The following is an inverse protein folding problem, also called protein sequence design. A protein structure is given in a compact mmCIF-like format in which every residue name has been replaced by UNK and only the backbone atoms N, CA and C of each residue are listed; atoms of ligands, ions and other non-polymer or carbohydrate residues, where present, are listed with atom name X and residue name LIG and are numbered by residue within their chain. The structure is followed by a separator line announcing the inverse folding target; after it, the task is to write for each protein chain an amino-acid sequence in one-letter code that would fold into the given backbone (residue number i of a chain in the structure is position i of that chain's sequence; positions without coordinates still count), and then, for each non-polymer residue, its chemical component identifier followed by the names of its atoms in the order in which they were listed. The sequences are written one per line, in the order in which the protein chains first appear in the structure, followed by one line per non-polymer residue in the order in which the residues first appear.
data_IF_684182927954
#
_entry.id   IF_684182927954
#
_cell.length_a   1.000
_cell.length_b   1.000
_cell.length_c   1.000
_cell.angle_alpha   90.00
_cell.angle_beta   90.00
_cell.angle_gamma   90.00
#
_symmetry.space_group_name_H-M   'P 1'
#
loop_
_entity.id
_entity.type
_entity.pdbx_description
1 polymer ?
#
# COMPACT_ATOMS: atom_id res chain seq x y z
N UNK A 1 -7.38 -7.89 -11.74
CA UNK A 1 -6.09 -7.83 -11.62
C UNK A 1 -5.96 -7.08 -10.52
N UNK A 2 -5.48 -7.56 -9.23
CA UNK A 2 -4.46 -7.15 -7.79
C UNK A 2 -3.81 -5.99 -8.17
N UNK A 3 -4.16 -4.75 -7.91
CA UNK A 3 -3.19 -4.16 -8.17
C UNK A 3 -2.64 -2.87 -6.49
N UNK A 4 -1.68 -2.68 -5.96
CA UNK A 4 -1.15 -2.05 -5.02
C UNK A 4 -2.34 -1.26 -4.59
N UNK A 5 -2.57 -0.34 -5.32
CA UNK A 5 -4.00 0.45 -4.87
C UNK A 5 -4.67 -0.28 -4.88
N UNK A 6 -5.61 -1.43 -5.51
CA UNK A 6 -6.79 -1.78 -4.99
C UNK A 6 -6.53 -2.82 -3.92
N UNK A 7 -5.73 -3.25 -3.62
CA UNK A 7 -5.41 -4.10 -2.22
C UNK A 7 -5.57 -2.43 -0.64
N UNK A 8 -4.68 -1.72 -1.24
CA UNK A 8 -4.38 -0.59 0.04
C UNK A 8 -6.29 -0.20 0.08
N UNK A 9 -7.08 -0.05 -1.03
CA UNK A 9 -8.80 0.39 -0.77
C UNK A 9 -9.30 -0.31 -0.02
N UNK A 10 -9.29 -1.93 -0.62
CA UNK A 10 -10.20 -2.71 0.37
C UNK A 10 -9.62 -3.03 1.58
N UNK A 11 -8.34 -2.85 1.67
CA UNK A 11 -7.65 -3.24 3.52
C UNK A 11 -8.29 -1.99 4.21
N UNK A 12 -8.52 -0.55 3.14
CA UNK A 12 -8.62 0.56 4.15
C UNK A 12 -10.59 0.72 4.25
N UNK A 13 -10.99 0.10 2.87
CA UNK A 13 -13.02 0.36 3.18
C UNK A 13 -13.46 -0.01 4.96
N UNK A 14 -12.90 -0.49 5.55
CA UNK A 14 -13.67 -1.73 6.76
C UNK A 14 -12.81 -0.52 7.64
N UNK A 15 -12.21 0.78 7.99
CA UNK A 15 -11.25 1.03 8.72
C UNK A 15 -11.73 2.51 8.63
N UNK A 16 -11.50 3.50 10.06
CA UNK A 16 -10.85 4.46 10.15
C UNK A 16 -9.91 5.19 9.65
N UNK A 17 -8.61 4.29 10.14
CA UNK A 17 -7.40 4.42 9.43
C UNK A 17 -6.14 3.35 9.55
N UNK A 18 -5.88 3.76 9.23
CA UNK A 18 -4.40 2.09 9.52
C UNK A 18 -2.97 2.81 9.39
N UNK A 19 -1.90 2.11 9.91
CA UNK A 19 -0.44 2.64 9.61
C UNK A 19 0.02 2.01 8.54
N UNK A 20 0.70 2.86 8.00
CA UNK A 20 1.39 2.87 6.71
C UNK A 20 2.16 1.03 6.60
N UNK A 21 2.71 0.17 7.67
CA UNK A 21 3.65 -0.41 7.50
C UNK A 21 2.02 -1.67 7.84
N UNK A 22 1.06 -1.56 8.52
CA UNK A 22 0.07 -2.54 8.16
C UNK A 22 -0.67 -2.62 6.65
N UNK A 23 -0.90 -1.57 6.37
CA UNK A 23 -1.01 -1.38 4.59
C UNK A 23 0.03 -1.85 3.74
N UNK A 24 1.33 -1.94 3.65
CA UNK A 24 2.48 -2.58 3.23
C UNK A 24 2.41 -4.30 3.56
N UNK A 25 2.23 -4.86 4.89
CA UNK A 25 1.74 -5.62 5.05
C UNK A 25 1.18 -6.38 4.18
N UNK A 26 -0.10 -6.17 3.53
CA UNK A 26 -1.52 -6.29 3.62
C UNK A 26 -0.92 -6.68 1.77
N UNK A 27 -0.48 -5.44 1.04
CA UNK A 27 0.16 -5.36 -0.38
C UNK A 27 1.05 -6.75 -0.20
N UNK A 28 2.30 -6.60 0.39
CA UNK A 28 3.18 -7.76 0.33
C UNK A 28 2.47 -8.58 0.38
N UNK A 29 1.93 -9.44 1.04
CA UNK A 29 1.37 -10.90 1.33
C UNK A 29 0.32 -11.33 -0.08
N UNK A 30 -0.10 -10.05 -0.48
CA UNK A 30 -0.75 -10.23 -1.62
C UNK A 30 -0.24 -10.56 -3.00
N UNK A 31 1.18 -9.86 -3.04
CA UNK A 31 1.92 -9.17 -4.57
C UNK A 31 3.23 -10.21 -4.08
N UNK A 32 3.67 -10.77 -3.34
CA UNK A 32 5.16 -11.07 -3.26
C UNK A 32 5.38 -12.04 -4.28
N UNK A 33 4.73 -12.87 -4.36
CA UNK A 33 5.39 -13.74 -4.91
C UNK A 33 4.98 -13.29 -6.82
N UNK A 34 4.48 -12.44 -6.98
CA UNK A 34 4.12 -11.43 -8.32
C UNK A 34 5.44 -10.53 -8.42
N UNK A 35 5.79 -10.29 -7.63
CA UNK A 35 7.41 -9.09 -7.86
C UNK A 35 8.19 -10.13 -7.96
N UNK A 36 8.61 -11.38 -6.93
CA UNK A 36 9.92 -11.76 -6.95
C UNK A 36 9.71 -12.67 -8.70
N UNK A 37 9.01 -13.08 -9.26
CA UNK A 37 8.69 -13.67 -10.62
C UNK A 37 8.81 -12.14 -11.93
N UNK A 38 8.24 -10.90 -11.39
CA UNK A 38 9.14 -10.05 -12.34
C UNK A 38 9.88 -9.50 -11.54
N UNK A 39 10.82 -9.55 -10.74
CA UNK A 39 12.20 -8.99 -10.55
C UNK A 39 13.12 -10.45 -10.02
N UNK A 40 13.65 -11.39 -10.97
CA UNK A 40 14.07 -12.68 -10.54
C UNK A 40 15.44 -11.98 -9.73
N UNK A 41 16.52 -11.28 -10.40
CA UNK A 41 17.33 -10.63 -10.26
C UNK A 41 17.87 -10.00 -8.81
N UNK A 42 16.55 -9.89 -8.03
CA UNK A 42 16.77 -8.81 -7.08
C UNK A 42 16.78 -9.97 -6.13
N UNK A 43 17.35 -9.37 -4.86
CA UNK A 43 17.16 -9.97 -3.28
C UNK A 43 15.34 -9.85 -2.55
N UNK A 44 14.71 -10.22 -1.98
CA UNK A 44 13.62 -10.41 -1.58
C UNK A 44 13.65 -9.08 -0.54
N UNK A 45 15.07 -8.52 -0.09
CA UNK A 45 14.90 -7.54 0.72
C UNK A 45 14.68 -6.02 -0.03
N UNK A 46 15.40 -6.27 -1.12
CA UNK A 46 15.73 -5.07 -2.09
C UNK A 46 14.52 -5.01 -3.38
N UNK A 47 13.58 -6.19 -3.23
CA UNK A 47 12.55 -5.91 -3.82
C UNK A 47 11.34 -5.05 -2.63
N UNK A 48 11.28 -5.44 -1.69
CA UNK A 48 10.24 -4.58 -0.44
C UNK A 48 11.17 -3.50 -0.43
N UNK A 49 12.22 -2.71 -0.35
CA UNK A 49 12.47 -1.38 0.03
C UNK A 49 11.95 -0.89 -1.56
N UNK A 50 12.12 -1.71 -2.84
CA UNK A 50 11.14 -0.71 -3.76
C UNK A 50 10.13 -0.52 -3.55
N UNK A 51 9.84 -1.96 -3.50
CA UNK A 51 7.53 -1.26 -3.15
C UNK A 51 7.20 -1.03 -2.25
N UNK A 52 7.69 -0.63 -0.49
CA UNK A 52 7.35 -0.22 -0.23
C UNK A 52 7.82 1.03 -0.55
N UNK A 53 8.85 1.99 -1.16
CA UNK A 53 9.00 3.54 -1.86
C UNK A 53 7.71 3.42 -2.54
N UNK A 54 7.61 2.38 -3.40
CA UNK A 54 6.53 2.32 -4.90
C UNK A 54 4.94 2.94 -3.79
N UNK A 55 4.68 1.80 -3.07
CA UNK A 55 3.50 1.85 -2.05
C UNK A 55 3.45 3.47 -1.62
N UNK A 56 4.08 4.05 -0.53
CA UNK A 56 4.13 5.26 -0.22
C UNK A 56 3.98 6.08 -1.27
N UNK A 57 4.72 6.48 -2.36
CA UNK A 57 4.72 7.47 -3.69
C UNK A 57 2.97 7.59 -3.89
N UNK A 58 2.04 5.72 -4.28
CA UNK A 58 0.51 5.73 -4.84
C UNK A 58 -0.14 6.17 -3.54
N UNK A 59 -0.03 5.82 -2.58
CA UNK A 59 -0.78 6.74 -1.34
C UNK A 59 -0.79 8.20 -1.14
N UNK A 60 1.16 8.59 -1.98
CA UNK A 60 1.09 10.15 -1.39
C UNK A 60 -0.26 10.91 -2.75
N UNK A 61 0.12 10.37 -4.00
CA UNK A 61 -0.31 10.98 -5.45
C UNK A 61 -1.63 10.55 -5.81
N UNK A 62 -2.34 9.60 -5.02
CA UNK A 62 -3.58 8.97 -5.91
C UNK A 62 -4.57 9.31 -4.68
N UNK A 63 -5.52 10.28 -5.34
CA UNK A 63 -6.26 11.08 -4.88
C UNK A 63 -7.80 10.44 -3.69
N UNK A 64 -7.77 9.05 -3.68
CA UNK A 64 -8.14 7.71 -3.32
C UNK A 64 -7.79 8.10 -1.67
N UNK A 65 -6.31 8.84 -1.26
CA UNK A 65 -5.72 8.61 0.27
C UNK A 65 -5.98 9.82 0.19
N UNK A 66 -5.71 9.75 2.06
CA UNK A 66 -5.88 11.31 3.08
C UNK A 66 -4.20 10.35 3.84
N UNK A 67 -3.52 11.40 4.36
CA UNK A 67 -2.16 11.69 5.24
C UNK A 67 -2.89 12.09 6.26
N UNK A 68 -2.77 11.04 7.25
CA UNK A 68 -3.23 11.69 8.84
C UNK A 68 -2.43 12.25 9.82
N UNK A 69 -0.92 12.18 9.31
CA UNK A 69 0.12 12.63 10.01
C UNK A 69 0.34 10.73 10.85
N UNK A 70 1.99 11.05 11.26
CA UNK A 70 2.57 9.85 12.09
C UNK A 70 2.33 8.22 11.00
N UNK A 71 2.61 8.53 9.86
CA UNK A 71 2.12 7.63 8.80
C UNK A 71 0.99 6.53 9.06
N UNK A 72 -0.08 7.52 9.11
CA UNK A 72 -1.31 6.93 9.51
C UNK A 72 -1.94 7.40 8.08
N UNK A 73 -3.01 6.41 7.18
CA UNK A 73 -3.69 6.51 5.82
C UNK A 73 -4.94 6.22 6.23
N UNK A 74 -5.98 7.43 5.46
CA UNK A 74 -7.14 6.65 5.20
C UNK A 74 -7.85 6.74 4.26
N UNK A 75 -9.48 6.71 3.70
CA UNK A 75 -9.73 6.95 2.39
C UNK A 75 -10.61 8.19 2.66
N UNK A 76 -9.93 8.86 1.78
CA UNK A 76 -10.94 10.47 1.66
C UNK A 76 -12.77 10.30 1.52
N UNK A 77 -13.05 9.12 0.79
CA UNK A 77 -14.11 8.81 0.91
C UNK A 77 -15.24 8.96 2.36
N UNK A 78 -14.21 8.68 3.53
CA UNK A 78 -14.78 8.62 4.97
C UNK A 78 -14.11 9.44 5.63
N UNK A 79 -13.54 10.21 5.60
CA UNK A 79 -13.25 11.65 6.27
C UNK A 79 -14.35 13.01 5.18
N UNK A 80 -14.81 12.61 4.72
CA UNK A 80 -15.99 13.96 4.24
C UNK A 80 -17.73 14.04 4.65
N UNK A 81 -17.77 13.26 5.98
CA UNK A 81 -19.21 13.22 6.60
C UNK A 81 -18.73 14.21 7.94
#
# INVERSE_FOLDING_TARGET
MKTIISIAINFLKNRESAHFSDIFLEVQVALMSKWENQLPNLSTDKILTLKRGELYKLLTIDGSFVALGNNYWALRSDILI
#
